data_IF_076811366370
#
_entry.id   IF_076811366370
#
_cell.length_a   1.000
_cell.length_b   1.000
_cell.length_c   1.000
_cell.angle_alpha   90.00
_cell.angle_beta   90.00
_cell.angle_gamma   90.00
#
_symmetry.space_group_name_H-M   'P 1'
#
loop_
_entity.id
_entity.type
_entity.pdbx_description
1 polymer ?
#
# COMPACT_ATOMS: atom_id res chain seq x y z
N UNK A 1 -14.59 -1.90 -1.08
CA UNK A 1 -15.63 -1.01 -2.08
C UNK A 1 -15.75 -1.95 -3.24
N UNK A 2 -16.59 -2.40 -4.01
CA UNK A 2 -17.20 -2.86 -4.92
C UNK A 2 -17.49 -1.88 -5.81
N UNK A 3 -16.44 -2.08 -7.22
CA UNK A 3 -16.56 -1.03 -8.34
C UNK A 3 -17.06 -1.95 -9.42
N UNK A 4 -17.81 -0.92 -10.17
CA UNK A 4 -18.45 -1.30 -11.21
C UNK A 4 -17.53 -0.79 -11.84
N UNK A 5 -16.57 -1.70 -13.03
CA UNK A 5 -15.80 -1.07 -14.21
C UNK A 5 -16.77 -1.61 -15.44
N UNK A 6 -16.87 -0.23 -16.19
CA UNK A 6 -17.49 -0.11 -17.58
C UNK A 6 -16.20 -0.67 -18.66
N UNK A 7 -16.84 -1.07 -19.27
CA UNK A 7 -15.89 -1.48 -20.58
C UNK A 7 -16.21 -1.37 -22.00
N UNK A 8 -15.57 0.04 -22.47
CA UNK A 8 -16.60 0.17 -24.34
C UNK A 8 -15.31 -0.07 -25.23
N UNK A 9 -16.28 -0.37 -26.09
CA UNK A 9 -15.62 -0.70 -27.73
C UNK A 9 -14.45 -0.09 -28.03
N UNK A 10 -13.78 -0.29 -27.79
CA UNK A 10 -12.03 0.02 -28.55
C UNK A 10 -10.93 -0.72 -28.21
N UNK A 11 -9.73 -0.23 -29.08
CA UNK A 11 -8.80 -1.27 -28.94
C UNK A 11 -8.16 -1.04 -27.35
N UNK A 12 -7.99 -0.07 -26.50
CA UNK A 12 -7.13 -0.21 -25.51
C UNK A 12 -8.44 -1.27 -24.50
N UNK A 13 -9.88 -1.65 -24.64
CA UNK A 13 -10.36 -2.57 -23.73
C UNK A 13 -9.23 -3.15 -23.30
N UNK A 14 -8.45 -4.12 -23.61
CA UNK A 14 -7.33 -5.32 -23.47
C UNK A 14 -6.79 -4.65 -21.92
N UNK A 15 -6.19 -3.64 -22.02
CA UNK A 15 -6.19 -2.64 -20.59
C UNK A 15 -7.12 -3.00 -19.47
N UNK A 16 -8.59 -3.20 -19.23
CA UNK A 16 -9.03 -3.35 -18.71
C UNK A 16 -8.81 -5.05 -17.86
N UNK A 17 -8.44 -5.75 -18.20
CA UNK A 17 -7.46 -7.25 -17.68
C UNK A 17 -6.50 -6.32 -16.48
N UNK A 18 -5.86 -5.56 -16.43
CA UNK A 18 -5.10 -4.81 -15.79
C UNK A 18 -5.34 -3.86 -14.36
N UNK A 19 -6.61 -3.43 -15.01
CA UNK A 19 -7.47 -2.86 -14.02
C UNK A 19 -8.22 -3.34 -13.31
N UNK A 20 -9.03 -4.49 -13.55
CA UNK A 20 -9.44 -5.36 -12.72
C UNK A 20 -8.27 -6.21 -11.86
N UNK A 21 -7.05 -6.64 -12.06
CA UNK A 21 -6.11 -7.14 -11.19
C UNK A 21 -5.62 -5.76 -10.36
N UNK A 22 -5.73 -4.78 -10.60
CA UNK A 22 -4.83 -3.61 -9.67
C UNK A 22 -5.79 -3.74 -8.81
N UNK A 23 -7.14 -3.31 -9.13
CA UNK A 23 -7.97 -3.05 -7.79
C UNK A 23 -8.48 -4.35 -7.06
N UNK A 24 -8.55 -5.38 -8.11
CA UNK A 24 -9.08 -6.67 -6.88
C UNK A 24 -7.47 -7.36 -5.70
N UNK A 25 -6.42 -6.71 -5.92
CA UNK A 25 -5.01 -6.71 -5.71
C UNK A 25 -5.09 -5.92 -4.52
N UNK A 26 -5.80 -4.59 -4.58
CA UNK A 26 -5.84 -3.52 -3.27
C UNK A 26 -6.99 -3.95 -2.54
N UNK A 27 -7.68 -5.20 -2.95
CA UNK A 27 -8.61 -5.39 -1.94
C UNK A 27 -9.98 -5.42 -2.52
N UNK A 28 -10.47 -4.39 -3.24
CA UNK A 28 -11.94 -4.15 -3.90
C UNK A 28 -12.33 -5.66 -4.51
N UNK A 29 -13.67 -5.70 -4.36
CA UNK A 29 -14.84 -6.02 -5.37
C UNK A 29 -14.86 -5.70 -6.49
N UNK A 30 -14.48 -6.08 -8.05
CA UNK A 30 -14.82 -5.94 -9.17
C UNK A 30 -15.84 -6.39 -9.94
N UNK A 31 -16.94 -5.69 -10.31
CA UNK A 31 -17.72 -6.04 -11.44
C UNK A 31 -17.53 -5.67 -12.74
N UNK A 32 -16.85 -5.96 -13.72
CA UNK A 32 -16.91 -5.81 -14.87
C UNK A 32 -18.29 -5.78 -15.85
N UNK A 33 -18.21 -4.58 -16.63
CA UNK A 33 -19.70 -4.66 -17.23
C UNK A 33 -19.21 -4.12 -18.64
N UNK A 34 -18.87 -4.73 -19.73
CA UNK A 34 -18.58 -4.29 -20.75
C UNK A 34 -19.56 -4.01 -21.54
N UNK A 35 -19.61 -3.35 -22.82
CA UNK A 35 -20.72 -3.26 -24.03
C UNK A 35 -20.09 -4.57 -24.35
N UNK A 36 -21.13 -4.30 -25.35
CA UNK A 36 -21.32 -5.42 -26.84
C UNK A 36 -19.88 -5.14 -27.50
N UNK A 37 -19.62 -4.28 -27.77
CA UNK A 37 -18.72 -3.47 -28.62
C UNK A 37 -17.12 -4.20 -28.03
N UNK A 38 -17.52 -3.58 -26.65
CA UNK A 38 -15.72 -4.36 -25.71
C UNK A 38 -15.68 -5.61 -25.39
N UNK A 39 -16.80 -6.63 -26.26
CA UNK A 39 -16.18 -8.14 -26.00
C UNK A 39 -15.54 -8.61 -27.12
N UNK A 40 -15.12 -7.53 -28.59
CA UNK A 40 -14.82 -7.68 -29.57
C UNK A 40 -13.54 -7.34 -29.49
N UNK A 41 -12.76 -6.76 -28.64
CA UNK A 41 -11.82 -6.67 -28.16
C UNK A 41 -11.04 -7.49 -26.75
N UNK A 42 -11.45 -8.04 -25.99
CA UNK A 42 -11.40 -8.58 -25.02
C UNK A 42 -12.69 -9.54 -24.76
N UNK A 43 -12.21 -10.78 -24.40
CA UNK A 43 -13.29 -12.30 -23.99
C UNK A 43 -13.65 -12.01 -22.93
N UNK A 44 -14.71 -12.54 -22.77
CA UNK A 44 -15.55 -12.30 -21.51
C UNK A 44 -14.93 -13.23 -20.52
N UNK A 45 -14.16 -14.71 -20.95
CA UNK A 45 -13.84 -15.62 -20.11
C UNK A 45 -12.93 -14.88 -19.23
N UNK A 46 -11.92 -14.07 -19.85
CA UNK A 46 -10.54 -13.02 -19.44
C UNK A 46 -11.20 -12.39 -18.79
N UNK A 47 -12.46 -11.35 -18.56
CA UNK A 47 -12.92 -10.79 -17.70
C UNK A 47 -13.41 -11.61 -16.26
N UNK A 48 -14.08 -12.68 -16.70
CA UNK A 48 -14.80 -12.79 -15.39
C UNK A 48 -13.26 -14.04 -14.68
N UNK A 49 -12.47 -14.67 -15.20
CA UNK A 49 -11.34 -15.35 -14.56
C UNK A 49 -10.74 -14.13 -13.88
N UNK A 50 -10.93 -12.83 -14.50
CA UNK A 50 -10.06 -12.01 -13.39
C UNK A 50 -10.90 -11.35 -11.94
N UNK A 51 -11.96 -10.58 -12.61
CA UNK A 51 -13.31 -10.46 -11.69
C UNK A 51 -13.63 -11.11 -10.40
N UNK A 52 -13.71 -12.80 -10.69
CA UNK A 52 -14.27 -13.58 -10.00
C UNK A 52 -15.64 -13.64 -10.11
N UNK A 53 -16.52 -13.23 -11.13
CA UNK A 53 -18.13 -12.32 -11.41
C UNK A 53 -18.46 -13.08 -12.85
N UNK A 54 -19.74 -13.35 -12.96
CA UNK A 54 -20.23 -13.83 -14.14
C UNK A 54 -20.43 -11.97 -15.08
N UNK A 55 -20.09 -12.56 -16.37
CA UNK A 55 -20.85 -11.52 -17.05
C UNK A 55 -22.00 -11.40 -17.52
N UNK A 56 -22.65 -10.72 -17.40
CA UNK A 56 -24.02 -10.70 -17.95
C UNK A 56 -24.48 -9.71 -18.62
N UNK A 57 -24.55 -9.27 -20.19
CA UNK A 57 -24.52 -8.07 -20.41
C UNK A 57 -26.03 -7.74 -20.99
N UNK A 58 -27.10 -8.48 -21.12
CA UNK A 58 -28.35 -8.66 -21.42
C UNK A 58 -29.12 -8.26 -20.55
N UNK A 59 -30.06 -6.77 -20.64
CA UNK A 59 -30.50 -6.14 -20.00
C UNK A 59 -32.11 -6.67 -19.67
N UNK A 60 -32.21 -7.43 -20.78
CA UNK A 60 -33.85 -8.25 -20.59
C UNK A 60 -33.57 -9.67 -20.26
N UNK A 61 -32.40 -9.94 -19.85
CA UNK A 61 -32.49 -11.04 -18.71
C UNK A 61 -32.81 -11.06 -17.24
N UNK A 62 -33.64 -11.73 -16.40
CA UNK A 62 -33.87 -11.67 -15.04
C UNK A 62 -34.72 -10.36 -14.85
N UNK A 63 -35.33 -9.78 -15.79
CA UNK A 63 -35.90 -8.37 -15.76
C UNK A 63 -37.06 -8.27 -14.06
N UNK A 64 -37.28 -9.43 -13.59
CA UNK A 64 -37.75 -9.15 -12.33
C UNK A 64 -36.24 -8.90 -11.05
N UNK A 65 -35.76 -8.83 -11.55
CA UNK A 65 -34.52 -8.47 -10.57
C UNK A 65 -33.82 -7.12 -10.62
N UNK A 66 -34.54 -6.26 -11.66
CA UNK A 66 -34.41 -4.97 -12.10
C UNK A 66 -33.08 -4.75 -12.12
N UNK A 67 -32.28 -5.72 -12.66
CA UNK A 67 -30.87 -5.47 -12.52
C UNK A 67 -29.67 -4.40 -12.76
N UNK A 68 -30.33 -3.95 -13.05
CA UNK A 68 -29.37 -2.16 -13.87
C UNK A 68 -29.33 -1.35 -12.55
N UNK A 69 -30.68 -1.14 -11.99
CA UNK A 69 -30.95 -0.52 -10.49
C UNK A 69 -29.70 -1.53 -9.58
N UNK A 70 -29.54 -3.11 -9.02
CA UNK A 70 -28.68 -3.45 -8.85
C UNK A 70 -27.58 -3.46 -8.48
N UNK A 71 -27.21 -3.19 -9.73
CA UNK A 71 -25.51 -2.71 -10.44
C UNK A 71 -25.52 -1.22 -10.34
N UNK A 72 -25.92 0.14 -10.55
CA UNK A 72 -25.95 0.99 -10.01
C UNK A 72 -25.93 1.25 -8.57
N UNK A 73 -26.98 0.56 -7.76
CA UNK A 73 -27.36 0.63 -6.52
C UNK A 73 -25.67 0.36 -5.88
N UNK A 74 -25.42 -1.09 -5.67
CA UNK A 74 -24.71 -1.51 -5.24
C UNK A 74 -23.16 -1.42 -5.24
N UNK A 75 -23.09 -0.39 -6.39
CA UNK A 75 -21.49 0.46 -6.48
C UNK A 75 -21.14 0.86 -5.50
N UNK A 76 -19.93 1.31 -5.02
CA UNK A 76 -19.28 2.22 -4.27
C UNK A 76 -18.81 3.12 -5.05
N UNK A 77 -18.34 3.13 -6.31
CA UNK A 77 -17.78 3.77 -7.29
C UNK A 77 -17.91 3.18 -8.75
N UNK A 78 -18.18 4.01 -9.77
CA UNK A 78 -17.95 3.23 -11.20
C UNK A 78 -16.99 4.11 -11.60
N UNK A 79 -16.38 3.07 -12.72
CA UNK A 79 -15.19 3.47 -13.24
C UNK A 79 -15.26 2.82 -14.64
N UNK A 80 -15.37 3.86 -15.81
CA UNK A 80 -15.60 3.52 -17.05
C UNK A 80 -14.24 3.46 -17.87
N UNK A 81 -13.35 2.47 -18.53
CA UNK A 81 -11.86 2.63 -19.11
C UNK A 81 -12.06 1.08 -19.83
N UNK A 82 -11.90 1.49 -21.25
CA UNK A 82 -11.77 2.55 -21.83
C UNK A 82 -13.27 3.23 -21.94
N UNK A 83 -12.94 4.97 -22.03
CA UNK A 83 -13.99 5.75 -22.41
C UNK A 83 -14.33 5.93 -24.06
N UNK A 84 -15.29 5.71 -25.37
CA UNK A 84 -15.18 5.80 -26.37
C UNK A 84 -15.69 7.59 -26.01
N UNK A 85 -15.42 7.81 -27.45
CA UNK A 85 -16.29 9.34 -27.64
C UNK A 85 -17.96 8.90 -27.66
N UNK A 86 -18.40 8.02 -28.60
CA UNK A 86 -19.81 7.10 -28.45
C UNK A 86 -20.14 7.18 -27.00
N UNK A 87 -19.23 6.50 -26.10
CA UNK A 87 -20.10 6.49 -24.80
C UNK A 87 -20.16 7.82 -24.24
N UNK A 88 -18.92 8.91 -23.95
CA UNK A 88 -19.24 10.24 -23.81
C UNK A 88 -20.50 10.85 -24.16
N UNK A 89 -20.62 10.84 -25.71
CA UNK A 89 -21.60 11.46 -25.87
C UNK A 89 -22.76 10.91 -25.15
N UNK A 90 -23.53 9.08 -25.22
CA UNK A 90 -24.56 9.08 -24.54
C UNK A 90 -24.60 9.47 -23.44
N UNK A 91 -23.11 9.32 -22.50
CA UNK A 91 -23.44 9.79 -21.09
C UNK A 91 -24.16 11.28 -21.01
N UNK A 92 -23.12 12.20 -21.77
CA UNK A 92 -23.51 13.62 -21.29
C UNK A 92 -24.91 13.75 -22.18
N UNK A 93 -25.62 13.06 -22.81
CA UNK A 93 -27.39 13.10 -23.19
C UNK A 93 -28.21 12.53 -22.38
N UNK A 94 -27.47 11.44 -21.72
CA UNK A 94 -28.68 10.63 -20.78
C UNK A 94 -29.26 8.96 -21.58
N UNK A 95 -28.62 9.17 -22.50
CA UNK A 95 -29.00 8.06 -23.08
C UNK A 95 -28.99 6.70 -22.91
N UNK A 96 -29.55 6.05 -22.51
CA UNK A 96 -29.42 4.97 -21.69
C UNK A 96 -30.27 3.39 -22.58
N UNK A 97 -29.35 3.18 -23.28
CA UNK A 97 -29.60 2.24 -24.36
C UNK A 97 -28.72 0.32 -24.36
N UNK A 98 -28.15 0.14 -23.01
CA UNK A 98 -27.30 -0.64 -22.83
C UNK A 98 -27.33 -0.93 -21.38
N UNK A 99 -27.26 -2.14 -20.70
CA UNK A 99 -26.91 -2.14 -19.12
C UNK A 99 -26.07 -1.25 -18.54
N UNK A 100 -25.07 -0.68 -19.02
CA UNK A 100 -24.06 -0.23 -18.54
C UNK A 100 -24.26 0.82 -18.19
N UNK A 101 -25.10 1.88 -19.35
CA UNK A 101 -25.81 3.04 -19.51
C UNK A 101 -26.81 3.07 -18.09
N UNK A 102 -27.58 2.20 -18.13
CA UNK A 102 -28.67 2.31 -17.11
C UNK A 102 -28.21 1.79 -16.48
N UNK A 103 -27.36 1.33 -15.74
CA UNK A 103 -26.65 1.04 -14.45
C UNK A 103 -25.99 1.95 -14.25
N UNK A 104 -25.36 3.18 -14.61
CA UNK A 104 -24.86 4.46 -14.24
C UNK A 104 -26.16 5.83 -14.04
N UNK A 105 -27.16 5.83 -14.53
CA UNK A 105 -28.49 6.48 -14.62
C UNK A 105 -28.96 6.20 -13.66
N UNK A 106 -29.11 4.87 -13.01
CA UNK A 106 -29.67 4.11 -12.02
C UNK A 106 -28.72 4.68 -10.55
N UNK A 107 -27.50 4.81 -10.40
CA UNK A 107 -26.24 4.80 -9.22
C UNK A 107 -26.35 6.51 -9.05
N UNK A 108 -26.05 6.50 -7.84
CA UNK A 108 -25.65 8.21 -6.95
C UNK A 108 -24.24 7.59 -6.77
N UNK A 109 -23.31 7.00 -6.82
CA UNK A 109 -21.67 6.46 -6.55
C UNK A 109 -20.92 8.09 -7.62
N UNK A 110 -20.06 8.19 -7.48
CA UNK A 110 -19.07 8.64 -7.75
C UNK A 110 -18.58 7.96 -9.34
N UNK A 111 -18.70 8.74 -10.43
CA UNK A 111 -18.65 7.85 -11.85
C UNK A 111 -16.93 8.70 -11.80
N UNK A 112 -16.23 7.80 -12.58
CA UNK A 112 -14.68 8.46 -13.06
C UNK A 112 -14.66 7.70 -14.71
N UNK A 113 -14.51 8.60 -15.55
CA UNK A 113 -14.85 8.16 -17.03
C UNK A 113 -13.25 8.63 -17.57
N UNK A 114 -12.56 7.31 -18.13
CA UNK A 114 -11.27 7.66 -18.84
C UNK A 114 -11.30 7.42 -20.59
N UNK A 115 -11.31 8.21 -21.61
CA UNK A 115 -11.42 8.59 -22.72
C UNK A 115 -10.26 8.26 -23.53
N UNK A 116 -10.65 7.08 -24.72
CA UNK A 116 -9.52 6.54 -25.44
C UNK A 116 -10.07 6.89 -26.87
N UNK A 117 -9.54 7.58 -27.45
CA UNK A 117 -9.74 7.73 -28.81
C UNK A 117 -8.68 8.33 -29.75
N UNK A 118 -8.99 8.55 -30.60
CA UNK A 118 -7.71 9.05 -31.59
C UNK A 118 -7.78 10.52 -31.50
N UNK A 119 -6.28 11.44 -31.70
CA UNK A 119 -6.23 12.72 -30.98
C UNK A 119 -7.50 13.74 -31.56
N UNK A 120 -7.65 13.46 -33.42
CA UNK A 120 -8.80 14.26 -34.10
C UNK A 120 -9.86 14.03 -33.35
N UNK A 121 -10.53 12.88 -32.70
CA UNK A 121 -12.03 12.17 -32.46
C UNK A 121 -11.87 13.36 -30.77
N UNK A 122 -10.51 13.26 -30.14
CA UNK A 122 -10.63 13.71 -28.87
C UNK A 122 -10.60 15.32 -28.55
N UNK A 123 -10.01 15.97 -30.19
CA UNK A 123 -9.85 17.41 -29.78
C UNK A 123 -11.62 17.83 -30.91
N UNK A 124 -11.58 16.76 -30.89
CA UNK A 124 -13.28 17.25 -32.08
C UNK A 124 -14.12 18.16 -30.88
N UNK A 125 -14.98 19.39 -31.74
CA UNK A 125 -15.17 20.00 -30.39
C UNK A 125 -16.84 19.75 -30.03
N UNK A 126 -17.37 18.53 -30.58
CA UNK A 126 -18.15 18.18 -29.97
C UNK A 126 -18.11 17.05 -29.06
N UNK A 127 -17.11 16.67 -29.11
CA UNK A 127 -16.49 15.73 -28.01
C UNK A 127 -16.13 16.34 -26.64
N UNK A 128 -15.48 17.45 -26.88
CA UNK A 128 -14.99 18.58 -26.24
C UNK A 128 -16.14 19.34 -25.22
N UNK A 129 -17.31 19.36 -25.93
CA UNK A 129 -18.31 19.97 -25.25
C UNK A 129 -19.52 19.02 -24.68
N UNK A 130 -18.79 17.68 -24.57
CA UNK A 130 -19.81 16.60 -24.07
C UNK A 130 -19.18 16.25 -22.80
N UNK A 131 -17.43 16.17 -23.01
CA UNK A 131 -16.42 16.74 -21.76
C UNK A 131 -17.14 17.26 -20.72
N UNK A 132 -17.19 18.78 -21.34
CA UNK A 132 -17.27 20.07 -20.78
C UNK A 132 -18.80 19.32 -19.64
N UNK A 133 -19.91 19.15 -20.37
CA UNK A 133 -21.06 18.80 -19.72
C UNK A 133 -20.83 18.01 -18.80
N UNK A 134 -20.45 16.51 -18.93
CA UNK A 134 -19.92 15.82 -18.14
C UNK A 134 -19.22 16.22 -16.80
N UNK A 135 -17.97 17.00 -16.77
CA UNK A 135 -17.51 17.88 -15.66
C UNK A 135 -18.81 18.80 -15.07
N UNK A 136 -18.96 19.31 -15.53
CA UNK A 136 -20.59 20.13 -15.50
C UNK A 136 -21.37 19.66 -14.10
N UNK A 137 -21.59 18.50 -14.53
CA UNK A 137 -22.77 17.03 -13.87
C UNK A 137 -21.63 16.55 -12.37
N UNK A 138 -20.35 16.94 -12.47
CA UNK A 138 -19.90 16.07 -11.28
C UNK A 138 -19.40 14.84 -11.54
N UNK A 139 -19.09 14.70 -12.97
CA UNK A 139 -18.58 13.10 -13.17
C UNK A 139 -17.01 13.69 -13.56
N UNK A 140 -16.07 12.76 -12.79
CA UNK A 140 -14.66 12.92 -13.20
C UNK A 140 -14.37 12.44 -14.22
N UNK A 141 -14.05 12.95 -15.40
CA UNK A 141 -13.04 12.93 -16.39
C UNK A 141 -11.85 13.08 -16.65
N UNK A 142 -11.12 12.27 -16.54
CA UNK A 142 -9.54 11.67 -16.68
C UNK A 142 -8.98 12.43 -17.88
N UNK A 143 -7.96 13.48 -18.44
CA UNK A 143 -7.48 13.58 -19.71
C UNK A 143 -6.72 12.63 -20.11
N UNK A 144 -7.02 12.20 -21.23
CA UNK A 144 -6.28 10.85 -21.88
C UNK A 144 -4.72 11.33 -21.47
N UNK A 145 -3.97 10.59 -22.13
CA UNK A 145 -2.51 10.43 -22.08
C UNK A 145 -1.89 10.79 -23.48
N UNK A 146 -0.79 11.54 -23.39
CA UNK A 146 -0.03 11.68 -25.15
C UNK A 146 0.70 10.64 -25.66
N UNK A 147 0.50 10.34 -26.51
CA UNK A 147 1.67 9.18 -27.36
C UNK A 147 1.46 8.43 -28.44
N UNK A 148 2.26 7.76 -28.69
CA UNK A 148 1.58 7.42 -29.88
C UNK A 148 0.27 6.29 -30.37
N UNK A 149 -0.09 6.24 -30.72
CA UNK A 149 -1.50 5.90 -30.93
C UNK A 149 -1.24 4.25 -31.46
N UNK A 150 -2.73 3.97 -32.50
CA UNK A 150 -2.49 2.71 -32.96
C UNK A 150 -1.46 2.76 -34.32
N UNK A 151 -1.41 3.75 -35.00
CA UNK A 151 -0.71 3.85 -36.32
C UNK A 151 0.44 4.80 -36.02
N UNK A 152 1.00 5.27 -36.83
CA UNK A 152 2.27 6.31 -36.59
C UNK A 152 1.80 7.93 -36.08
N UNK A 153 0.72 8.09 -35.85
CA UNK A 153 0.04 9.31 -35.37
C UNK A 153 0.41 9.67 -33.24
N UNK A 154 0.47 10.91 -33.34
CA UNK A 154 0.93 11.04 -31.98
C UNK A 154 -0.18 12.31 -31.60
N UNK A 155 -0.12 12.15 -30.12
CA UNK A 155 -1.01 13.50 -29.69
C UNK A 155 -1.72 12.74 -28.20
N UNK A 156 -2.65 13.67 -28.03
CA UNK A 156 -3.45 13.32 -26.87
C UNK A 156 -4.51 12.24 -26.97
N UNK A 157 -5.03 11.08 -26.86
CA UNK A 157 -6.46 9.90 -26.88
C UNK A 157 -5.62 9.23 -26.18
N UNK A 158 -4.54 8.51 -26.16
CA UNK A 158 -4.69 7.42 -25.31
C UNK A 158 -4.96 7.13 -23.86
N UNK A 159 -5.38 5.88 -23.50
CA UNK A 159 -5.91 5.49 -22.48
C UNK A 159 -4.82 5.76 -21.46
N UNK A 160 -4.67 6.63 -20.36
CA UNK A 160 -3.59 6.30 -19.53
C UNK A 160 -2.48 4.88 -19.03
N UNK A 161 -1.86 5.02 -18.49
CA UNK A 161 -1.48 3.55 -17.28
C UNK A 161 -2.39 3.43 -16.13
N UNK A 162 -2.42 1.98 -16.08
CA UNK A 162 -3.17 1.30 -14.94
C UNK A 162 -2.77 2.13 -13.79
N UNK A 163 -1.89 2.47 -13.60
CA UNK A 163 -1.28 3.07 -12.15
C UNK A 163 -2.24 4.72 -12.00
N UNK A 164 -1.29 5.28 -13.09
CA UNK A 164 -2.43 6.57 -13.07
C UNK A 164 -3.99 6.60 -13.03
N UNK A 165 -5.23 5.85 -13.75
CA UNK A 165 -6.07 5.58 -13.86
C UNK A 165 -6.60 5.19 -11.96
N UNK A 166 -5.84 3.94 -11.43
CA UNK A 166 -6.05 3.33 -10.25
C UNK A 166 -5.42 5.04 -9.57
N UNK A 167 -4.73 5.68 -9.38
CA UNK A 167 -4.50 6.65 -8.60
C UNK A 167 -5.28 8.04 -8.64
N UNK A 168 -5.91 8.19 -10.05
CA UNK A 168 -7.14 9.10 -10.40
C UNK A 168 -8.34 8.74 -9.71
N UNK A 169 -8.59 7.34 -9.82
CA UNK A 169 -10.04 7.11 -9.27
C UNK A 169 -9.57 7.00 -7.86
N UNK A 170 -8.93 6.12 -7.16
CA UNK A 170 -8.60 6.03 -6.00
C UNK A 170 -7.89 7.66 -4.98
N UNK A 171 -7.62 8.66 -5.57
CA UNK A 171 -6.88 9.52 -5.51
C UNK A 171 -5.28 9.29 -5.27
N UNK A 172 -4.46 10.04 -4.73
CA UNK A 172 -3.22 9.75 -4.80
C UNK A 172 -3.28 9.71 -3.12
N UNK A 173 -2.53 8.59 -3.35
CA UNK A 173 -2.22 8.05 -1.58
C UNK A 173 -1.04 8.76 -1.57
N UNK A 174 -1.68 8.81 0.49
CA UNK A 174 -1.08 10.18 0.72
C UNK A 174 0.62 9.93 0.77
N UNK A 175 0.91 8.95 1.07
CA UNK A 175 2.65 8.35 0.92
C UNK A 175 3.14 7.85 -0.26
N UNK A 176 2.73 8.19 -1.44
CA UNK A 176 2.74 7.85 -2.89
C UNK A 176 4.33 8.86 -2.88
N UNK A 177 5.52 7.96 -3.62
CA UNK A 177 6.63 8.90 -3.91
C UNK A 177 7.71 8.66 -2.40
N UNK A 178 6.96 8.50 -1.34
CA UNK A 178 7.71 8.29 -0.04
C UNK A 178 8.51 6.97 0.30
N UNK A 179 10.11 7.10 0.49
CA UNK A 179 10.85 5.78 0.82
C UNK A 179 10.80 5.32 2.36
N UNK A 180 10.20 4.26 2.39
CA UNK A 180 10.49 4.27 4.29
C UNK A 180 11.20 2.62 4.00
N UNK A 181 12.24 2.59 5.34
CA UNK A 181 13.18 1.28 5.59
C UNK A 181 11.77 1.47 7.34
N UNK A 182 11.71 -0.35 7.06
CA UNK A 182 11.61 -1.37 8.12
C UNK A 182 12.44 -1.99 8.78
N UNK A 183 12.76 -2.12 10.05
CA UNK A 183 13.34 -3.17 10.87
C UNK A 183 12.52 -4.30 11.40
N UNK A 184 12.55 -5.05 11.56
CA UNK A 184 11.54 -6.40 12.03
C UNK A 184 12.33 -7.39 12.49
N UNK A 185 11.73 -8.47 13.28
CA UNK A 185 12.40 -9.39 13.98
C UNK A 185 13.41 -9.34 15.09
N UNK A 186 14.29 -10.45 15.36
CA UNK A 186 15.37 -10.04 16.32
C UNK A 186 16.53 -10.86 15.49
N UNK A 187 17.72 -9.56 15.84
CA UNK A 187 19.10 -10.21 16.19
C UNK A 187 19.70 -11.57 16.82
N UNK A 188 20.32 -12.17 15.93
CA UNK A 188 20.83 -13.23 16.61
C UNK A 188 22.78 -13.10 16.56
N UNK A 189 23.22 -12.99 17.48
CA UNK A 189 24.76 -13.04 17.69
C UNK A 189 25.05 -14.65 17.99
N UNK A 190 26.49 -15.15 16.87
CA UNK A 190 26.56 -16.79 17.01
C UNK A 190 27.78 -16.46 18.34
N UNK A 191 27.07 -17.88 19.02
CA UNK A 191 28.45 -18.13 19.89
C UNK A 191 29.16 -18.91 19.32
N UNK A 192 28.16 -19.91 18.21
CA UNK A 192 29.39 -21.16 16.96
C UNK A 192 28.59 -21.43 16.10
N UNK A 193 28.78 -22.50 15.72
CA UNK A 193 28.00 -22.46 14.20
C UNK A 193 26.47 -22.74 14.50
N UNK A 194 26.25 -22.88 15.47
CA UNK A 194 24.63 -23.81 15.47
C UNK A 194 23.99 -22.78 17.09
N UNK A 195 24.59 -22.48 18.16
CA UNK A 195 24.05 -21.73 18.71
C UNK A 195 24.33 -19.93 19.00
N UNK A 196 23.34 -19.38 19.35
CA UNK A 196 23.10 -17.49 19.30
C UNK A 196 22.59 -17.43 20.27
N UNK A 197 23.45 -16.05 21.18
CA UNK A 197 22.28 -15.21 21.91
C UNK A 197 21.44 -14.36 20.59
N UNK A 198 20.22 -14.02 21.62
CA UNK A 198 19.50 -12.99 20.50
C UNK A 198 18.00 -12.83 21.47
N UNK A 199 17.64 -11.97 20.92
CA UNK A 199 16.33 -11.08 21.34
C UNK A 199 14.78 -11.78 20.65
N UNK A 200 13.74 -11.96 21.38
CA UNK A 200 12.76 -12.95 21.13
C UNK A 200 12.08 -11.61 20.69
N UNK A 201 11.74 -11.92 19.08
CA UNK A 201 11.13 -10.96 18.63
C UNK A 201 10.11 -11.96 17.87
N UNK A 202 9.31 -12.07 17.22
CA UNK A 202 8.33 -12.63 16.19
C UNK A 202 8.52 -11.93 14.75
N UNK A 203 8.66 -10.36 14.94
CA UNK A 203 8.73 -9.83 13.69
C UNK A 203 7.15 -8.81 13.13
N UNK A 204 6.25 -9.54 13.53
CA UNK A 204 4.86 -9.68 13.75
C UNK A 204 4.82 -7.79 13.59
N UNK A 205 4.86 -7.03 14.31
CA UNK A 205 4.66 -5.38 14.49
C UNK A 205 5.57 -4.74 13.39
N UNK A 206 6.83 -4.98 13.01
CA UNK A 206 7.36 -4.33 11.73
C UNK A 206 6.85 -4.73 10.80
N UNK A 207 6.49 -6.35 10.53
CA UNK A 207 5.87 -6.53 8.96
C UNK A 207 4.87 -6.05 9.15
N UNK A 208 3.69 -5.38 9.98
CA UNK A 208 2.19 -4.65 10.08
C UNK A 208 2.35 -3.30 10.15
N UNK A 209 3.52 -2.83 9.87
CA UNK A 209 3.72 -1.40 9.75
C UNK A 209 4.08 -1.07 8.24
N UNK A 210 5.30 -2.28 7.88
CA UNK A 210 5.57 -2.28 6.46
C UNK A 210 4.37 -2.55 5.85
N UNK A 211 3.02 -3.00 5.80
CA UNK A 211 2.29 -3.67 5.08
C UNK A 211 1.35 -2.05 4.94
N UNK A 212 1.00 -1.67 6.44
CA UNK A 212 1.06 -0.08 6.51
C UNK A 212 1.13 1.02 5.78
N UNK A 213 2.53 1.14 5.77
CA UNK A 213 3.04 2.24 4.54
C UNK A 213 3.30 1.57 3.59
N UNK A 214 3.10 0.58 2.93
CA UNK A 214 3.00 0.27 1.06
C UNK A 214 1.55 0.41 1.29
N UNK A 215 0.47 0.17 1.89
CA UNK A 215 -0.95 0.41 1.50
C UNK A 215 -1.23 1.53 1.76
N UNK A 216 -0.88 2.46 2.25
CA UNK A 216 -0.51 4.07 2.07
C UNK A 216 0.14 4.42 0.72
N UNK A 217 0.92 4.02 -0.02
CA UNK A 217 1.59 4.10 -1.39
C UNK A 217 2.89 4.73 -1.14
N UNK A 218 3.62 4.32 -0.04
CA UNK A 218 4.88 4.35 0.11
C UNK A 218 5.77 3.32 -0.04
N UNK A 219 6.86 3.49 -1.26
CA UNK A 219 7.91 2.45 -1.65
C UNK A 219 8.94 1.61 -0.28
N UNK A 220 8.44 0.86 0.21
CA UNK A 220 8.89 0.36 1.52
C UNK A 220 9.90 -0.95 1.35
N UNK A 221 11.38 -0.65 2.20
CA UNK A 221 11.89 -1.74 2.42
C UNK A 221 12.02 -2.30 3.51
N UNK A 222 11.84 -3.27 3.59
CA UNK A 222 11.38 -4.48 5.23
C UNK A 222 12.58 -5.03 5.21
N UNK A 223 13.84 -4.68 6.85
CA UNK A 223 14.75 -5.90 6.95
C UNK A 223 14.09 -6.42 7.92
N UNK A 224 13.99 -8.13 7.43
CA UNK A 224 13.95 -9.02 8.25
C UNK A 224 14.29 -9.93 8.99
N UNK A 225 14.87 -9.50 10.31
CA UNK A 225 15.93 -10.00 11.11
C UNK A 225 15.00 -11.55 11.94
N UNK A 226 16.32 -12.85 11.50
CA UNK A 226 15.39 -13.97 12.00
C UNK A 226 13.72 -14.35 11.82
N UNK A 227 12.67 -13.66 11.02
CA UNK A 227 11.43 -14.10 10.85
C UNK A 227 11.31 -15.14 10.29
N UNK A 228 10.14 -16.15 10.29
CA UNK A 228 9.96 -17.04 10.01
C UNK A 228 8.37 -16.99 9.61
N UNK A 229 7.69 -15.68 8.88
CA UNK A 229 6.41 -15.55 9.42
C UNK A 229 6.25 -15.03 7.37
N UNK A 230 5.19 -15.60 6.86
CA UNK A 230 5.47 -14.95 5.50
C UNK A 230 5.35 -13.65 5.58
N UNK A 231 6.30 -13.09 4.30
CA UNK A 231 6.62 -11.73 4.31
C UNK A 231 5.24 -10.99 3.15
N UNK A 232 4.70 -9.66 3.56
CA UNK A 232 4.39 -8.98 2.75
C UNK A 232 4.53 -9.28 1.03
N UNK A 233 3.09 -9.05 0.88
CA UNK A 233 3.67 -8.32 -0.90
C UNK A 233 3.71 -7.07 -1.05
N UNK A 234 4.32 -7.07 -2.23
CA UNK A 234 4.67 -5.39 -2.85
C UNK A 234 5.55 -4.55 -1.96
N UNK A 235 6.46 -5.77 -0.84
CA UNK A 235 7.59 -4.71 -0.18
C UNK A 235 8.81 -5.69 -0.74
N UNK A 236 10.04 -4.61 -0.72
CA UNK A 236 11.40 -4.98 -0.92
C UNK A 236 11.56 -5.72 0.32
N UNK A 237 12.33 -7.31 -0.01
CA UNK A 237 12.74 -7.64 1.95
C UNK A 237 13.88 -7.99 1.38
N UNK A 238 14.70 -7.67 2.26
CA UNK A 238 16.03 -7.53 2.92
C UNK A 238 16.35 -8.54 3.96
N UNK A 239 17.00 -9.75 3.95
CA UNK A 239 17.06 -10.76 5.11
C UNK A 239 18.86 -10.14 5.34
N UNK A 240 18.90 -10.06 7.11
CA UNK A 240 19.45 -9.70 7.88
C UNK A 240 19.58 -10.52 9.38
N UNK A 241 20.57 -11.77 9.79
CA UNK A 241 20.79 -12.42 10.74
C UNK A 241 21.27 -11.50 12.35
N UNK A 242 22.92 -10.79 11.98
CA UNK A 242 23.34 -10.27 13.21
C UNK A 242 23.12 -8.75 13.01
N UNK A 243 23.51 -8.12 14.33
CA UNK A 243 23.90 -6.76 14.21
C UNK A 243 24.10 -6.08 13.40
N UNK A 244 25.23 -6.70 12.96
CA UNK A 244 26.22 -6.32 11.87
C UNK A 244 25.55 -6.64 10.48
N UNK A 245 25.20 -7.55 10.17
CA UNK A 245 23.98 -7.47 9.07
C UNK A 245 23.00 -6.48 8.84
N UNK A 246 22.27 -5.97 9.85
CA UNK A 246 21.14 -5.09 10.04
C UNK A 246 21.93 -4.00 9.70
N UNK A 247 23.00 -3.59 10.10
CA UNK A 247 23.46 -2.43 10.05
C UNK A 247 24.08 -1.75 8.52
N UNK A 248 24.61 -3.41 7.97
CA UNK A 248 24.81 -3.12 6.63
C UNK A 248 23.89 -2.76 5.85
N UNK A 249 22.51 -3.26 6.32
CA UNK A 249 21.33 -3.35 5.12
C UNK A 249 20.76 -1.67 5.17
N UNK A 250 21.20 -1.61 6.49
CA UNK A 250 20.44 -0.05 7.21
C UNK A 250 20.71 0.59 6.38
N UNK A 251 22.19 1.04 5.72
CA UNK A 251 23.26 2.14 4.93
C UNK A 251 22.20 2.74 3.82
N UNK A 252 21.29 2.12 3.07
CA UNK A 252 20.55 2.65 2.09
C UNK A 252 19.67 3.63 2.99
N UNK A 253 19.65 5.04 1.68
CA UNK A 253 19.12 6.43 2.42
C UNK A 253 17.33 6.31 2.21
N UNK A 254 16.65 6.83 3.23
CA UNK A 254 15.31 6.66 3.09
C UNK A 254 14.22 7.99 3.72
N UNK A 255 13.20 8.31 3.46
CA UNK A 255 12.45 9.34 4.08
C UNK A 255 11.91 9.17 5.53
N UNK A 256 12.17 7.97 5.77
CA UNK A 256 11.18 7.41 7.03
C UNK A 256 12.07 6.35 7.16
N UNK A 257 12.56 6.00 8.73
CA UNK A 257 13.38 4.74 9.12
C UNK A 257 12.33 4.07 10.55
N UNK A 258 12.09 3.10 10.35
CA UNK A 258 11.21 2.31 11.48
C UNK A 258 11.72 0.86 12.05
N UNK A 259 13.01 1.03 12.87
CA UNK A 259 13.53 0.80 14.12
C UNK A 259 12.44 -0.82 14.84
N UNK A 260 11.86 -0.79 13.97
CA UNK A 260 10.61 -2.15 15.08
C UNK A 260 11.99 -3.82 15.58
N UNK A 261 12.55 -3.60 14.80
CA UNK A 261 13.74 -4.86 15.17
C UNK A 261 13.63 -4.56 16.71
N UNK A 262 14.17 -5.94 17.57
CA UNK A 262 14.41 -6.57 18.66
C UNK A 262 16.15 -6.36 18.14
N UNK A 263 16.84 -5.45 18.42
CA UNK A 263 18.48 -5.67 17.96
C UNK A 263 18.94 -6.19 19.58
N UNK A 264 19.96 -7.20 19.46
CA UNK A 264 20.90 -7.33 20.65
C UNK A 264 21.79 -6.36 21.16
N UNK A 265 21.65 -5.91 22.30
CA UNK A 265 22.39 -4.84 23.01
C UNK A 265 24.07 -5.59 23.10
N UNK A 266 24.18 -6.77 23.38
CA UNK A 266 25.82 -7.73 23.23
C UNK A 266 25.49 -8.46 22.06
N UNK A 267 26.88 -8.40 21.65
CA UNK A 267 27.61 -9.89 20.87
C UNK A 267 28.40 -10.49 21.75
N UNK A 268 29.28 -11.72 21.29
CA UNK A 268 30.13 -12.16 21.16
C UNK A 268 31.41 -11.98 20.94
N UNK A 269 32.42 -11.48 21.87
CA UNK A 269 33.61 -10.96 21.36
C UNK A 269 34.23 -12.00 20.28
N UNK A 270 34.43 -13.35 20.86
CA UNK A 270 35.00 -14.43 20.05
C UNK A 270 33.95 -15.56 19.57
N UNK A 271 33.39 -15.34 18.49
CA UNK A 271 32.44 -16.68 17.93
C UNK A 271 33.62 -17.81 18.58
N UNK A 272 32.95 -19.04 18.33
CA UNK A 272 33.79 -20.23 18.60
C UNK A 272 33.78 -20.88 17.16
N UNK A 273 35.02 -21.23 16.58
CA UNK A 273 35.27 -21.70 15.13
C UNK A 273 34.21 -23.26 15.44
N UNK A 274 33.39 -24.08 14.55
CA UNK A 274 32.77 -25.13 14.75
C UNK A 274 31.87 -25.37 15.56
N UNK A 275 31.16 -26.26 15.89
CA UNK A 275 30.13 -26.73 17.07
C UNK A 275 31.16 -26.65 18.58
N UNK A 276 30.64 -26.05 19.69
CA UNK A 276 31.05 -26.18 20.72
C UNK A 276 30.69 -27.50 21.82
N UNK A 277 31.63 -28.44 21.57
CA UNK A 277 31.54 -29.97 22.11
C UNK A 277 30.92 -29.76 23.39
N UNK A 278 30.44 -30.96 24.40
CA UNK A 278 29.73 -30.47 25.44
C UNK A 278 31.21 -31.01 26.13
N UNK A 279 30.92 -30.81 27.42
CA UNK A 279 32.25 -30.57 28.35
C UNK A 279 31.89 -29.62 29.44
N UNK A 280 33.10 -29.40 29.90
CA UNK A 280 33.38 -28.09 30.84
C UNK A 280 32.20 -27.02 30.81
N UNK A 281 32.00 -25.81 32.21
CA UNK A 281 31.92 -25.19 31.94
C UNK A 281 32.51 -23.69 30.90
N UNK A 282 31.86 -23.16 29.99
CA UNK A 282 32.51 -22.27 29.42
C UNK A 282 32.03 -20.85 29.58
N UNK A 283 33.11 -20.09 29.70
CA UNK A 283 32.76 -18.76 30.01
C UNK A 283 32.51 -18.03 28.61
N UNK A 284 31.91 -17.17 28.53
CA UNK A 284 31.41 -16.36 26.81
C UNK A 284 31.46 -14.42 27.37
N UNK A 285 32.50 -14.20 26.79
CA UNK A 285 32.14 -12.29 27.03
C UNK A 285 31.46 -11.95 25.76
N UNK A 286 30.77 -11.01 26.76
CA UNK A 286 29.90 -10.47 25.91
C UNK A 286 30.56 -8.94 26.07
N UNK A 287 29.98 -8.34 24.61
CA UNK A 287 30.62 -6.88 24.71
C UNK A 287 29.47 -6.38 24.05
N UNK A 288 28.60 -5.01 24.31
CA UNK A 288 28.33 -3.71 23.78
C UNK A 288 28.30 -3.90 22.30
N UNK A 289 27.15 -3.72 21.60
CA UNK A 289 26.89 -3.37 20.31
C UNK A 289 26.91 -2.13 19.91
N UNK A 290 26.76 -1.46 18.80
CA UNK A 290 26.67 -0.10 18.64
C UNK A 290 25.12 0.07 18.49
N UNK A 291 24.92 1.93 18.76
CA UNK A 291 23.02 1.79 18.66
C UNK A 291 22.64 1.87 17.43
N UNK A 292 22.34 1.07 16.88
CA UNK A 292 22.25 1.23 15.04
C UNK A 292 21.18 2.72 15.14
N UNK A 293 20.41 2.73 15.74
CA UNK A 293 19.14 4.17 15.03
C UNK A 293 19.47 5.18 15.34
N UNK A 294 20.47 5.54 16.53
CA UNK A 294 21.06 6.47 16.87
C UNK A 294 22.34 6.73 15.95
N UNK A 295 22.97 5.71 15.91
CA UNK A 295 24.10 5.84 14.48
C UNK A 295 23.29 6.60 13.20
N UNK A 296 22.00 5.74 13.10
CA UNK A 296 21.29 5.84 11.61
C UNK A 296 21.11 7.72 12.05
N UNK A 297 20.15 8.21 12.64
CA UNK A 297 20.00 9.13 12.62
C UNK A 297 20.97 10.47 12.96
N UNK A 298 22.16 10.35 13.61
CA UNK A 298 23.58 11.09 13.37
C UNK A 298 23.66 11.41 12.25
N UNK A 299 23.91 10.27 11.12
CA UNK A 299 24.26 10.59 9.68
C UNK A 299 23.35 10.84 8.95
N UNK A 300 22.00 10.76 9.47
CA UNK A 300 20.71 10.79 8.40
C UNK A 300 19.55 12.13 8.86
N UNK A 301 20.14 12.97 9.03
CA UNK A 301 19.05 14.54 9.67
C UNK A 301 17.45 14.96 8.75
N UNK A 302 17.88 14.39 7.93
CA UNK A 302 16.63 14.64 6.92
C UNK A 302 15.35 13.40 6.83
N UNK A 303 16.10 12.35 7.77
CA UNK A 303 15.30 10.93 7.75
C UNK A 303 14.47 11.23 9.23
N UNK A 304 13.38 10.85 9.04
CA UNK A 304 12.44 10.87 10.27
C UNK A 304 12.18 9.35 10.61
N UNK A 305 13.17 9.60 11.79
CA UNK A 305 13.60 7.80 12.27
C UNK A 305 12.59 7.78 13.93
N UNK A 306 12.02 6.31 13.54
CA UNK A 306 11.23 5.88 14.64
C UNK A 306 12.16 4.93 15.48
N UNK A 307 12.22 5.37 16.82
CA UNK A 307 12.51 3.70 17.43
C UNK A 307 11.88 3.13 18.10
N UNK A 308 11.66 1.76 18.49
CA UNK A 308 10.77 1.26 19.71
C UNK A 308 11.57 1.21 20.78
N UNK A 309 10.26 1.55 21.76
CA UNK A 309 11.02 1.15 23.87
C UNK A 309 9.91 0.05 24.09
N UNK A 310 11.10 -0.81 24.92
CA UNK A 310 10.40 -1.46 25.34
C UNK A 310 10.09 -1.82 26.89
N UNK A 311 9.26 -1.50 27.76
CA UNK A 311 9.30 -0.89 29.27
C UNK A 311 8.87 -2.31 29.89
N UNK A 312 9.66 -2.11 31.46
CA UNK A 312 8.60 -2.48 32.32
C UNK A 312 7.55 -2.57 32.34
N UNK A 313 6.50 -3.81 33.15
CA UNK A 313 5.81 -3.82 33.54
C UNK A 313 5.19 -3.04 34.76
N UNK A 314 4.82 -1.76 34.53
CA UNK A 314 4.44 -1.13 35.55
C UNK A 314 5.16 0.37 35.48
N UNK A 315 6.59 0.80 34.58
CA UNK A 315 6.80 1.74 34.59
C UNK A 315 5.94 2.63 33.92
N UNK A 316 6.93 4.04 33.52
CA UNK A 316 6.33 4.99 33.25
C UNK A 316 6.21 4.98 31.75
N UNK A 317 5.63 4.43 30.66
CA UNK A 317 6.28 4.30 29.31
C UNK A 317 6.28 5.53 28.99
N UNK A 318 5.35 6.65 28.97
CA UNK A 318 5.83 7.58 28.33
C UNK A 318 7.06 8.57 28.84
N UNK A 319 7.54 8.55 30.07
CA UNK A 319 8.91 8.92 30.01
C UNK A 319 10.09 8.35 30.13
N UNK A 320 9.75 6.80 29.66
CA UNK A 320 10.93 5.91 29.55
C UNK A 320 11.27 6.47 27.64
N UNK A 321 10.07 6.37 27.13
CA UNK A 321 9.99 7.03 25.62
C UNK A 321 10.42 8.37 25.45
N UNK A 322 10.33 9.26 26.25
CA UNK A 322 10.84 10.88 26.26
C UNK A 322 12.38 10.64 25.95
N UNK A 323 12.84 10.16 27.58
CA UNK A 323 14.41 10.00 27.42
C UNK A 323 15.07 9.02 26.72
N UNK A 324 14.07 8.70 25.68
CA UNK A 324 14.84 7.55 24.49
C UNK A 324 15.45 8.29 23.30
N UNK A 325 13.52 9.51 23.46
CA UNK A 325 13.67 10.64 22.27
C UNK A 325 15.06 11.26 22.18
N UNK A 326 15.37 12.05 23.68
CA UNK A 326 16.33 12.73 23.95
C UNK A 326 17.69 12.43 23.48
N UNK A 327 17.85 10.50 23.95
CA UNK A 327 19.41 10.15 23.86
C UNK A 327 19.83 9.97 22.56
N UNK A 328 18.69 9.10 21.48
CA UNK A 328 18.92 8.60 20.61
C UNK A 328 18.50 9.97 19.49
N UNK A 329 18.80 10.82 19.62
CA UNK A 329 18.30 11.80 19.05
C UNK A 329 17.21 11.40 17.55
N UNK A 330 16.31 11.08 18.21
CA UNK A 330 15.11 10.27 16.82
C UNK A 330 14.09 11.34 17.04
N UNK A 331 13.24 11.29 15.70
CA UNK A 331 12.31 11.59 15.59
C UNK A 331 11.28 11.55 16.03
N UNK A 332 10.48 10.85 16.73
CA UNK A 332 9.35 10.00 17.55
C UNK A 332 10.30 8.32 18.31
N UNK A 333 9.66 8.24 19.30
CA UNK A 333 9.66 6.72 20.01
C UNK A 333 8.55 6.29 20.25
N UNK A 334 8.46 4.79 19.76
CA UNK A 334 7.19 3.99 20.15
C UNK A 334 7.42 2.59 21.47
N UNK A 335 6.25 3.74 22.70
CA UNK A 335 6.91 2.50 23.58
C UNK A 335 5.70 2.28 23.55
N UNK A 336 5.85 0.56 24.11
CA UNK A 336 4.87 -0.38 24.49
C UNK A 336 6.03 -1.07 26.21
N UNK A 337 5.00 -1.72 26.59
CA UNK A 337 5.34 -3.12 27.89
C UNK A 337 5.83 -4.15 27.65
N UNK A 338 6.66 -4.95 28.48
CA UNK A 338 7.13 -6.28 28.03
C UNK A 338 5.93 -7.34 27.64
N UNK A 339 4.91 -7.00 28.25
CA UNK A 339 3.57 -7.50 28.21
C UNK A 339 2.51 -7.80 26.95
N UNK A 340 3.43 -6.90 26.18
CA UNK A 340 3.03 -6.30 24.65
C UNK A 340 3.73 -7.84 23.80
N UNK A 341 5.18 -8.42 24.31
CA UNK A 341 5.58 -9.58 23.41
C UNK A 341 4.88 -10.67 23.52
N UNK A 342 4.67 -11.28 22.24
CA UNK A 342 4.02 -12.42 21.96
C UNK A 342 2.31 -12.62 21.82
N UNK A 343 1.41 -10.98 22.15
CA UNK A 343 0.14 -10.81 22.35
C UNK A 343 -0.16 -10.29 20.58
N UNK A 344 -1.45 -10.80 20.43
CA UNK A 344 -2.40 -10.42 19.50
C UNK A 344 -2.34 -8.58 19.51
N UNK A 345 -2.86 -8.23 20.64
CA UNK A 345 -3.09 -7.08 20.93
C UNK A 345 -2.31 -6.39 22.08
N UNK A 346 -2.28 -4.72 21.75
CA UNK A 346 -1.24 -3.96 22.77
C UNK A 346 -1.32 -2.89 22.86
N UNK A 347 -0.45 -1.68 23.38
CA UNK A 347 -0.79 -0.07 23.75
C UNK A 347 0.47 -0.09 23.41
N UNK A 348 0.16 1.30 22.00
CA UNK A 348 1.69 1.83 21.91
C UNK A 348 0.96 3.30 22.51
N UNK A 349 2.43 4.23 22.67
CA UNK A 349 2.65 4.82 23.32
C UNK A 349 3.65 5.90 22.21
N UNK A 350 3.14 6.70 21.21
CA UNK A 350 4.22 7.65 20.64
C UNK A 350 4.52 9.01 21.25
N UNK A 351 5.60 9.16 21.15
CA UNK A 351 6.19 10.18 21.73
C UNK A 351 7.07 11.25 20.74
N UNK A 352 6.60 12.22 20.77
CA UNK A 352 7.89 13.23 20.11
C UNK A 352 8.33 14.76 20.46
N UNK A 353 8.35 15.16 19.80
CA UNK A 353 8.63 16.56 20.50
C UNK A 353 7.47 17.73 20.56
N UNK A 354 6.25 17.19 20.14
CA UNK A 354 5.26 17.49 19.74
C UNK A 354 4.23 17.32 20.80
N UNK A 355 4.58 16.27 21.28
CA UNK A 355 4.16 15.33 23.01
C UNK A 355 3.65 13.89 22.48
N UNK A 356 3.01 13.32 23.65
CA UNK A 356 2.81 11.92 23.34
C UNK A 356 0.77 11.75 23.22
N UNK A 357 0.86 10.55 22.37
CA UNK A 357 -0.70 9.92 21.59
C UNK A 357 -0.46 8.91 22.31
N UNK A 358 -1.76 7.94 22.87
CA UNK A 358 -1.91 6.62 23.22
C UNK A 358 -2.63 6.16 22.12
N UNK A 359 -2.23 4.71 21.90
CA UNK A 359 -3.65 3.93 20.91
C UNK A 359 -3.35 2.20 21.35
N UNK A 360 -4.33 1.67 21.90
CA UNK A 360 -4.48 0.29 21.94
C UNK A 360 -5.61 -0.15 20.83
N UNK A 361 -5.11 -1.35 20.80
CA UNK A 361 -5.79 -2.53 19.55
C UNK A 361 -4.60 -3.50 19.06
N UNK A 362 -5.09 -4.12 18.23
CA UNK A 362 -4.39 -5.63 17.57
C UNK A 362 -3.10 -4.88 16.96
N UNK A 363 -1.71 -5.59 16.65
CA UNK A 363 -1.13 -5.21 16.08
C UNK A 363 -1.07 -4.30 14.32
N UNK A 364 -2.09 -5.00 13.86
CA UNK A 364 -2.29 -4.54 12.51
C UNK A 364 -2.97 -3.10 12.41
N UNK A 365 -4.15 -2.78 13.61
CA UNK A 365 -4.91 -1.92 13.97
C UNK A 365 -3.61 -0.44 14.15
N UNK A 366 -2.67 -1.06 15.07
CA UNK A 366 -1.43 -0.19 15.93
C UNK A 366 -0.54 0.88 14.49
N UNK A 367 -0.27 -0.61 13.86
CA UNK A 367 0.28 -0.34 12.49
C UNK A 367 0.13 0.76 11.38
N UNK A 368 -1.57 0.61 11.19
CA UNK A 368 -2.32 1.55 10.42
C UNK A 368 -2.47 3.18 11.54
N UNK A 369 -2.91 2.89 12.73
CA UNK A 369 -2.36 4.14 13.63
C UNK A 369 -1.43 4.98 13.78
N UNK A 370 -0.34 4.10 13.70
CA UNK A 370 1.32 4.77 13.54
C UNK A 370 1.66 5.39 12.07
N UNK A 371 1.29 4.71 10.85
CA UNK A 371 0.89 4.86 9.63
C UNK A 371 0.77 6.66 9.55
N UNK A 372 -0.74 6.32 10.19
CA UNK A 372 -1.36 7.93 9.85
C UNK A 372 -1.01 9.34 10.67
N UNK A 373 -0.30 8.24 11.88
CA UNK A 373 -0.03 9.49 13.03
C UNK A 373 1.06 10.29 12.56
N UNK A 374 2.09 9.32 12.10
CA UNK A 374 3.50 9.84 11.66
C UNK A 374 3.22 10.81 9.95
N UNK A 375 2.35 9.93 9.84
CA UNK A 375 1.86 11.10 8.17
C UNK A 375 1.26 12.41 8.63
N UNK A 376 0.25 12.48 9.56
CA UNK A 376 -0.15 13.84 10.18
C UNK A 376 0.86 14.84 10.48
N UNK A 377 2.06 14.19 11.60
CA UNK A 377 2.96 14.83 12.00
C UNK A 377 4.06 15.96 10.96
N UNK A 378 4.35 14.84 10.51
CA UNK A 378 5.36 15.00 9.27
C UNK A 378 4.30 16.13 8.03
N UNK A 379 3.60 16.48 7.92
CA UNK A 379 2.81 17.29 6.79
C UNK A 379 2.33 19.00 7.86
N UNK A 380 2.75 18.79 9.28
CA UNK A 380 2.45 19.94 9.85
C UNK A 380 4.11 20.52 10.27
N UNK A 381 5.22 19.70 9.61
CA UNK A 381 6.15 19.87 9.91
C UNK A 381 6.77 21.09 8.64
#
# INVERSE_FOLDING_TARGET
MRILLGITGGIAAYKAANLIRAFTEQGHAVQALPTQNALRFIGKATLEALSGTAIDNDMYQDVHEVRHVELGASADLIVVAPATANFLAKLANGIADDLLMNAILASTSAIYVCPAMHTEMWQNPATQANVATLRARGINVMEPASGRLTGSDTGPGRLPETEDIVSFVMGKKPLSGITVTVTAGGTREPIDQVRFIGNSSSGRMGIDIASAYRDQGALVRLIACNIEMPMPLGVEVIRASSVAELEQAMESPCDIMVMAAAVSDFRIDKPFHGKLPRGEAQTIDLIPTSDLIAHFAANHSATFCIAFALVEDGADVEAASLEKLSTKGVSAVAGNSISSLGSESSEITLVTKLGALKHSGTKIELGKWLVETIYKIMSKV
#
